data_IF_091411742225
#
_entry.id   IF_091411742225
#
_cell.length_a   1.000
_cell.length_b   1.000
_cell.length_c   1.000
_cell.angle_alpha   90.00
_cell.angle_beta   90.00
_cell.angle_gamma   90.00
#
_symmetry.space_group_name_H-M   'P 1'
#
loop_
_entity.id
_entity.type
_entity.pdbx_description
1 polymer ?
#
# COMPACT_ATOMS: atom_id res chain seq x y z
N UNK A 1 -15.44 -10.37 5.95
CA UNK A 1 -14.47 -10.27 4.86
C UNK A 1 -13.19 -9.31 5.31
N UNK A 2 -12.15 -8.67 5.80
CA UNK A 2 -11.78 -7.91 6.13
C UNK A 2 -10.65 -8.15 5.06
N UNK A 3 -10.22 -5.99 4.79
CA UNK A 3 -9.40 -6.02 3.67
C UNK A 3 -8.20 -5.86 4.52
N UNK A 4 -6.78 -5.59 3.92
CA UNK A 4 -5.70 -5.42 4.40
C UNK A 4 -4.96 -4.96 2.92
N UNK A 5 -4.19 -3.75 3.24
CA UNK A 5 -3.20 -2.69 2.31
C UNK A 5 -1.82 -3.62 2.15
N UNK A 6 -1.37 -3.95 0.97
CA UNK A 6 -0.03 -4.29 1.54
C UNK A 6 0.84 -3.75 -0.07
N UNK A 7 2.48 -3.69 0.31
CA UNK A 7 3.24 -3.25 -0.60
C UNK A 7 3.96 -4.10 -1.95
N UNK A 8 3.36 -4.25 -3.37
CA UNK A 8 4.22 -5.27 -4.12
C UNK A 8 5.07 -4.48 -4.81
N UNK A 9 6.78 -5.16 -4.87
CA UNK A 9 7.89 -4.66 -5.02
C UNK A 9 8.75 -5.30 -6.78
N UNK A 10 8.51 -4.56 -7.76
CA UNK A 10 8.66 -5.64 -9.04
C UNK A 10 10.40 -6.13 -8.47
N UNK A 11 10.08 -7.34 -9.64
CA UNK A 11 10.80 -8.54 -9.46
C UNK A 11 10.27 -9.74 -8.63
N UNK A 12 10.47 -10.88 -8.70
CA UNK A 12 10.08 -12.03 -7.70
C UNK A 12 10.79 -12.47 -6.02
N UNK A 13 12.02 -11.91 -6.51
CA UNK A 13 12.66 -11.72 -4.97
C UNK A 13 13.85 -10.40 -4.81
N UNK A 14 13.25 -9.71 -4.25
CA UNK A 14 13.55 -8.42 -4.14
C UNK A 14 15.08 -8.09 -3.02
N UNK A 15 15.42 -9.12 -2.41
CA UNK A 15 16.86 -9.63 -1.82
C UNK A 15 16.60 -9.04 -0.29
N UNK A 16 15.38 -8.83 -0.15
CA UNK A 16 14.62 -8.12 1.32
C UNK A 16 13.40 -8.43 1.92
N UNK A 17 13.29 -7.85 3.06
CA UNK A 17 11.68 -8.99 3.58
C UNK A 17 10.54 -7.06 3.03
N UNK A 18 9.55 -7.68 2.02
CA UNK A 18 8.57 -6.61 2.38
C UNK A 18 7.47 -7.08 3.15
N UNK A 19 7.45 -7.95 3.92
CA UNK A 19 6.00 -7.82 4.64
C UNK A 19 5.72 -6.61 4.97
N UNK A 20 4.86 -6.17 5.41
CA UNK A 20 3.71 -5.18 5.97
C UNK A 20 2.71 -5.71 6.43
N UNK A 21 2.42 -5.23 7.33
CA UNK A 21 0.65 -5.71 7.97
C UNK A 21 -0.07 -3.92 7.60
N UNK A 22 -0.94 -3.98 6.82
CA UNK A 22 -2.00 -3.08 6.19
C UNK A 22 -3.51 -3.22 6.92
N UNK A 23 -4.05 -3.92 7.81
CA UNK A 23 -5.14 -3.73 8.20
C UNK A 23 -5.81 -3.10 9.21
N UNK A 24 -5.12 -2.03 9.65
CA UNK A 24 -5.60 -0.54 10.90
C UNK A 24 -5.28 0.40 9.01
N UNK A 25 -4.40 0.06 7.95
CA UNK A 25 -4.51 1.43 7.42
C UNK A 25 -5.90 0.72 6.20
N UNK A 26 -6.47 -0.67 5.91
CA UNK A 26 -7.06 -0.69 5.09
C UNK A 26 -8.67 -0.43 5.75
N UNK A 27 -8.69 -0.31 7.05
CA UNK A 27 -9.91 0.38 8.07
C UNK A 27 -9.88 1.70 8.14
N UNK A 28 -9.22 2.42 8.27
CA UNK A 28 -8.69 4.02 8.02
C UNK A 28 -8.39 4.72 6.79
N UNK A 29 -8.72 4.16 5.83
CA UNK A 29 -8.74 4.41 4.13
C UNK A 29 -8.77 5.56 3.93
N UNK A 30 -10.31 5.72 4.38
CA UNK A 30 -11.25 7.16 4.50
C UNK A 30 -10.52 8.66 5.31
N UNK A 31 -9.89 7.86 6.35
CA UNK A 31 -9.09 9.02 7.22
C UNK A 31 -8.15 9.37 6.84
N UNK A 32 -7.23 8.42 6.03
CA UNK A 32 -5.53 8.36 5.91
C UNK A 32 -5.46 9.50 4.47
N UNK A 33 -6.68 8.86 3.59
CA UNK A 33 -7.11 9.56 2.45
C UNK A 33 -6.99 11.20 2.39
N UNK A 34 -8.01 11.53 3.59
CA UNK A 34 -8.22 13.02 3.71
C UNK A 34 -7.05 13.83 4.51
N UNK A 35 -6.35 12.88 5.37
CA UNK A 35 -5.71 13.30 6.00
C UNK A 35 -4.67 13.98 4.85
N UNK A 36 -3.90 12.69 3.89
CA UNK A 36 -3.00 13.02 2.87
C UNK A 36 -3.56 14.07 1.94
N UNK A 37 -4.69 14.50 1.52
CA UNK A 37 -4.83 15.54 0.94
C UNK A 37 -4.73 16.94 1.45
N UNK A 38 -5.50 16.85 2.60
CA UNK A 38 -5.13 17.86 3.53
C UNK A 38 -3.80 18.93 3.88
N UNK A 39 -2.67 17.49 3.66
CA UNK A 39 -1.29 17.49 3.43
C UNK A 39 -0.69 17.87 2.49
N UNK A 40 -1.44 17.97 1.27
CA UNK A 40 -1.26 17.91 0.11
C UNK A 40 -0.18 16.75 -0.61
N UNK A 41 -0.61 15.86 -0.28
CA UNK A 41 0.26 15.18 -0.34
C UNK A 41 -0.53 13.80 -1.20
N UNK A 42 -0.35 12.90 -2.48
CA UNK A 42 -0.81 11.91 -2.87
C UNK A 42 -1.14 10.74 -1.85
N UNK A 43 -2.78 10.49 -1.91
CA UNK A 43 -3.27 9.57 -1.39
C UNK A 43 -2.46 8.07 -1.42
N UNK A 44 -2.26 7.32 -0.32
CA UNK A 44 -2.21 5.85 -0.51
C UNK A 44 -2.60 5.45 -1.64
N UNK A 45 -4.23 5.41 -1.27
CA UNK A 45 -4.87 4.39 -2.27
C UNK A 45 -4.78 4.60 -4.18
N UNK A 46 -4.24 5.89 -4.48
CA UNK A 46 -3.48 6.42 -5.82
C UNK A 46 -2.44 5.49 -6.30
N UNK A 47 -1.79 4.70 -5.41
CA UNK A 47 -0.64 3.99 -5.64
C UNK A 47 -1.11 2.35 -6.18
N UNK A 48 -2.57 2.57 -5.92
CA UNK A 48 -3.06 1.02 -6.01
C UNK A 48 -2.40 0.77 -7.59
N UNK A 49 -2.69 -0.57 -7.82
CA UNK A 49 -2.49 -1.08 -9.13
C UNK A 49 -3.05 -2.72 -8.38
N UNK A 50 -3.85 -2.88 -10.20
CA UNK A 50 -4.40 -4.49 -9.88
C UNK A 50 -3.03 -5.23 -10.39
N UNK A 51 -2.91 -6.13 -9.61
CA UNK A 51 -1.62 -7.12 -10.34
C UNK A 51 -1.96 -8.31 -10.30
N UNK A 52 -2.09 -8.59 -11.83
CA UNK A 52 -2.37 -9.44 -12.56
C UNK A 52 -1.85 -10.99 -12.07
N UNK A 53 -0.85 -11.16 -11.04
CA UNK A 53 -0.69 -12.09 -10.08
C UNK A 53 -1.91 -12.94 -9.15
N UNK A 54 -2.15 -11.79 -8.39
CA UNK A 54 -3.07 -11.90 -7.50
C UNK A 54 -4.88 -12.01 -8.20
N UNK A 55 -5.14 -11.17 -9.56
CA UNK A 55 -6.02 -11.83 -10.00
C UNK A 55 -5.72 -13.07 -10.82
N UNK A 56 -4.72 -13.86 -11.17
CA UNK A 56 -4.53 -14.91 -11.71
C UNK A 56 -5.15 -15.92 -10.73
N UNK A 57 -4.63 -15.75 -9.37
CA UNK A 57 -4.77 -16.86 -8.18
C UNK A 57 -6.29 -16.73 -8.09
N UNK A 58 -7.21 -15.60 -8.27
CA UNK A 58 -8.68 -15.63 -8.08
C UNK A 58 -9.43 -16.53 -9.26
N UNK A 59 -8.43 -16.58 -10.02
CA UNK A 59 -9.58 -17.62 -11.23
C UNK A 59 -9.15 -18.93 -11.10
N UNK A 60 -7.46 -18.95 -10.64
CA UNK A 60 -7.18 -20.34 -10.14
C UNK A 60 -8.63 -20.78 -9.23
N UNK A 61 -8.58 -20.35 -8.04
CA UNK A 61 -9.77 -20.85 -7.23
C UNK A 61 -11.00 -20.45 -7.61
N UNK A 62 -11.20 -20.46 -8.81
CA UNK A 62 -12.85 -20.23 -9.37
C UNK A 62 -13.58 -19.57 -8.94
N UNK A 63 -13.34 -17.76 -8.33
CA UNK A 63 -13.56 -17.32 -7.88
C UNK A 63 -13.48 -15.82 -8.65
N UNK A 64 -12.55 -15.91 -9.91
CA UNK A 64 -12.30 -14.78 -10.81
C UNK A 64 -12.59 -15.08 -12.18
N UNK A 65 -12.96 -14.03 -13.31
CA UNK A 65 -13.38 -14.14 -14.69
C UNK A 65 -11.92 -14.03 -15.67
N UNK A 66 -11.44 -15.17 -16.42
CA UNK A 66 -10.43 -15.33 -17.87
C UNK A 66 -10.53 -14.03 -18.45
N UNK A 67 -11.58 -13.97 -18.92
CA UNK A 67 -12.23 -12.52 -19.20
C UNK A 67 -12.09 -11.27 -18.99
N UNK A 68 -12.10 -10.70 -17.89
CA UNK A 68 -11.59 -9.50 -16.59
C UNK A 68 -9.65 -9.48 -16.66
N UNK A 69 -9.42 -10.86 -16.64
CA UNK A 69 -7.67 -10.35 -17.29
C UNK A 69 -7.10 -9.61 -18.39
N UNK A 70 -7.53 -10.49 -19.81
CA UNK A 70 -7.38 -9.93 -20.56
C UNK A 70 -7.72 -8.16 -20.81
N UNK A 71 -9.00 -7.37 -19.93
CA UNK A 71 -9.05 -6.22 -20.15
C UNK A 71 -8.76 -5.27 -18.69
N UNK A 72 -7.72 -5.94 -18.00
CA UNK A 72 -7.05 -5.61 -17.14
C UNK A 72 -5.98 -4.05 -17.66
N UNK A 73 -6.18 -3.01 -16.69
CA UNK A 73 -5.07 -2.10 -17.22
C UNK A 73 -3.72 -2.79 -16.64
N UNK A 74 -2.41 -2.19 -17.82
CA UNK A 74 -1.24 -3.03 -17.55
C UNK A 74 -0.44 -2.69 -16.08
N UNK A 75 -0.05 -3.55 -14.96
CA UNK A 75 0.48 -2.85 -14.00
C UNK A 75 1.03 -2.06 -13.77
N UNK A 76 0.70 -0.38 -12.62
CA UNK A 76 1.69 0.34 -12.97
C UNK A 76 2.00 0.49 -11.86
N UNK A 77 3.52 0.79 -12.09
CA UNK A 77 4.76 0.78 -11.31
C UNK A 77 4.88 2.40 -10.76
N UNK A 78 5.23 2.32 -9.18
CA UNK A 78 5.45 4.00 -9.13
C UNK A 78 6.75 3.65 -8.50
N UNK A 79 7.42 4.97 -8.51
CA UNK A 79 8.93 5.13 -8.33
C UNK A 79 8.66 5.48 -6.27
N UNK A 80 10.03 5.01 -5.59
CA UNK A 80 9.70 4.47 -3.75
C UNK A 80 9.93 5.89 -3.87
N UNK A 81 10.47 7.18 -4.35
CA UNK A 81 10.43 8.80 -3.99
C UNK A 81 9.11 8.86 -3.53
N UNK A 82 7.91 8.69 -4.59
CA UNK A 82 6.88 8.96 -4.66
C UNK A 82 5.81 8.61 -3.29
N UNK A 83 5.99 7.27 -3.11
CA UNK A 83 5.35 6.61 -1.78
C UNK A 83 5.75 7.13 -0.75
N UNK A 84 7.29 7.46 -0.51
CA UNK A 84 8.03 7.77 0.86
C UNK A 84 7.90 9.52 1.29
N UNK A 85 7.44 10.32 0.29
CA UNK A 85 6.57 12.06 0.23
C UNK A 85 5.62 11.29 1.27
N UNK A 86 4.59 10.57 0.41
CA UNK A 86 3.21 10.47 1.34
C UNK A 86 3.65 10.19 2.69
N UNK A 87 3.82 8.45 3.18
CA UNK A 87 4.10 7.92 4.06
C UNK A 87 4.72 8.66 5.19
N UNK A 88 6.05 9.13 4.78
CA UNK A 88 7.09 10.17 5.81
C UNK A 88 6.06 11.41 6.05
N UNK A 89 5.15 12.11 5.41
CA UNK A 89 4.46 13.38 5.45
C UNK A 89 3.22 12.64 6.74
N UNK A 90 2.85 11.45 5.95
CA UNK A 90 1.22 10.96 7.35
C UNK A 90 2.24 10.71 8.65
N UNK A 91 3.12 10.03 8.69
CA UNK A 91 3.80 9.61 9.46
C UNK A 91 3.78 11.15 10.83
N UNK A 92 4.72 11.81 10.27
CA UNK A 92 5.13 13.20 10.96
C UNK A 92 4.05 14.18 11.39
N UNK A 93 2.60 13.68 10.77
CA UNK A 93 1.24 14.43 11.17
C UNK A 93 0.68 13.58 12.48
N UNK A 94 0.52 12.19 11.87
CA UNK A 94 0.06 11.26 13.59
C UNK A 94 1.10 11.80 14.08
N UNK A 95 1.74 11.83 14.31
CA UNK A 95 3.48 11.68 15.26
C UNK A 95 2.63 12.59 16.51
N UNK A 96 2.34 13.99 15.67
CA UNK A 96 1.77 15.48 16.33
C UNK A 96 0.63 15.35 17.10
N UNK A 97 -0.20 14.69 16.73
CA UNK A 97 -1.75 13.72 17.13
C UNK A 97 -2.13 12.53 16.94
N UNK A 98 -1.34 12.17 18.43
CA UNK A 98 -1.60 10.41 18.76
C UNK A 98 -2.93 10.32 19.07
N UNK A 99 -4.02 10.74 18.75
CA UNK A 99 -5.42 10.79 19.21
C UNK A 99 -6.08 11.15 17.52
N UNK A 100 -5.77 11.17 16.18
CA UNK A 100 -6.79 11.54 15.27
C UNK A 100 -7.35 11.11 14.84
N UNK A 101 -6.74 9.07 14.82
CA UNK A 101 -7.73 7.93 14.86
C UNK A 101 -8.20 7.33 15.79
N UNK A 102 -8.47 8.16 16.64
CA UNK A 102 -8.46 7.56 17.99
C UNK A 102 -7.49 6.26 18.77
N UNK A 103 -8.18 4.91 19.30
CA UNK A 103 -7.19 4.55 19.85
C UNK A 103 -6.09 3.50 18.97
N UNK A 104 -6.39 3.61 17.57
CA UNK A 104 -5.98 2.77 16.34
C UNK A 104 -4.93 3.57 15.93
N UNK A 105 -4.41 4.61 15.99
CA UNK A 105 -3.92 6.07 15.29
C UNK A 105 -1.85 5.03 15.57
N UNK A 106 -2.00 4.51 16.65
CA UNK A 106 -0.41 3.83 17.07
C UNK A 106 -0.14 2.69 16.36
N UNK A 107 -0.99 1.67 15.73
CA UNK A 107 -0.92 1.11 14.90
C UNK A 107 -1.15 1.49 13.53
N UNK A 108 -1.88 2.24 12.92
CA UNK A 108 -1.89 3.14 12.10
C UNK A 108 -0.53 3.49 11.85
N UNK A 109 0.37 4.53 12.43
CA UNK A 109 1.83 4.85 12.42
C UNK A 109 2.50 3.62 12.37
N UNK A 110 2.94 2.23 12.85
CA UNK A 110 3.31 1.18 13.28
C UNK A 110 3.39 0.60 11.96
N UNK A 111 2.59 0.42 11.29
CA UNK A 111 2.21 0.07 9.92
C UNK A 111 2.51 0.72 9.01
N UNK A 112 2.54 2.32 8.82
CA UNK A 112 3.20 3.12 7.77
C UNK A 112 4.43 3.27 8.40
N UNK A 113 5.07 2.88 9.44
CA UNK A 113 6.77 2.82 9.46
C UNK A 113 7.34 1.66 8.93
N UNK A 114 6.57 0.37 8.49
CA UNK A 114 6.56 -1.03 8.37
C UNK A 114 7.06 -0.66 6.46
N UNK A 115 5.90 0.49 6.22
CA UNK A 115 5.92 0.72 4.82
C UNK A 115 7.00 1.32 4.55
N UNK A 116 6.75 2.54 5.31
CA UNK A 116 8.56 3.45 4.94
C UNK A 116 10.02 2.43 5.07
N UNK A 117 10.01 1.48 6.16
CA UNK A 117 11.31 0.31 5.54
C UNK A 117 11.09 -0.10 4.29
N UNK A 118 10.09 -0.76 3.82
CA UNK A 118 10.18 -1.36 2.74
C UNK A 118 10.67 -0.24 1.14
N UNK A 119 9.75 0.51 1.57
CA UNK A 119 10.08 1.81 0.17
C UNK A 119 11.59 1.93 0.40
N UNK A 120 11.91 2.37 1.44
CA UNK A 120 13.29 3.00 1.73
C UNK A 120 14.21 1.49 1.37
N UNK A 121 14.06 0.42 1.27
CA UNK A 121 15.14 -0.63 0.72
C UNK A 121 14.60 -0.97 -0.72
N UNK A 122 13.50 -0.77 -1.22
CA UNK A 122 13.09 -0.53 -3.00
C UNK A 122 14.01 0.82 -3.20
N UNK A 123 14.35 2.02 -2.64
CA UNK A 123 14.32 3.17 -3.33
C UNK A 123 16.14 2.82 -3.67
N UNK A 124 16.57 2.28 -2.31
CA UNK A 124 17.97 2.11 -2.20
C UNK A 124 18.78 0.65 -3.51
N UNK A 125 17.93 0.04 -3.83
CA UNK A 125 17.76 -1.26 -4.90
C UNK A 125 17.46 -0.43 -6.24
N UNK A 126 16.82 0.39 -6.19
CA UNK A 126 16.43 0.54 -7.11
C UNK A 126 15.06 0.26 -8.14
N UNK A 127 13.86 -0.39 -7.17
CA UNK A 127 12.88 -1.14 -7.46
C UNK A 127 11.71 -0.31 -7.36
N UNK A 128 10.69 -0.37 -8.47
CA UNK A 128 9.61 0.35 -8.44
C UNK A 128 8.52 -0.52 -7.30
N UNK A 129 7.46 -0.26 -7.11
CA UNK A 129 6.75 -0.74 -5.97
C UNK A 129 5.05 0.19 -6.37
N UNK A 130 3.92 -0.74 -5.78
CA UNK A 130 2.40 -0.34 -6.22
C UNK A 130 1.81 -0.75 -4.69
N UNK A 131 0.94 -0.29 -4.43
CA UNK A 131 -0.05 -0.61 -2.95
C UNK A 131 -0.75 -1.46 -4.41
N UNK A 132 -1.09 -3.05 -3.40
CA UNK A 132 -2.61 -3.77 -3.50
C UNK A 132 -3.41 -3.87 -2.62
N UNK A 133 -4.15 -4.06 -2.46
CA UNK A 133 -5.65 -5.11 -1.44
C UNK A 133 -5.84 -6.64 -1.65
N UNK A 134 -5.89 -7.19 -0.73
CA UNK A 134 -6.56 -8.36 -0.38
C UNK A 134 -7.71 -8.09 0.36
N UNK A 135 -8.20 -9.62 0.29
CA UNK A 135 -9.69 -9.75 1.43
C UNK A 135 -9.42 -10.94 1.94
N UNK A 136 -9.34 -10.90 3.09
CA UNK A 136 -9.66 -12.53 3.67
C UNK A 136 -10.70 -12.78 4.79
#
# INVERSE_FOLDING_TARGET
>A
MAASMYIVVEGEDPGYDIFVNGRALARHEDAIEKLALRLNVKPLIEFFSADENSMALLIEEGAGNPELLRRMPPTQWYAPADGLLTVQTLLDDLRKEPQLLGSETSIVIAELEEYETVLLKAAVRGHRWHLAVSWR
#
